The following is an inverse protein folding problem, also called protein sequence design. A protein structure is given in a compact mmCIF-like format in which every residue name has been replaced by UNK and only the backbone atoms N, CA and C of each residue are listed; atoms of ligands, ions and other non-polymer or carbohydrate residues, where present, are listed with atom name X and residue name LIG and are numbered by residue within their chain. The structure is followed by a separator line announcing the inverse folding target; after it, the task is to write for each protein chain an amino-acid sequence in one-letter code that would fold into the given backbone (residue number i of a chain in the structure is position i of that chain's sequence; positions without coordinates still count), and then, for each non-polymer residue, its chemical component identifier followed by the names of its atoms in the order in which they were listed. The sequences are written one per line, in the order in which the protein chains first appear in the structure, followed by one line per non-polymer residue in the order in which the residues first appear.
data_IF_650880640564
#
_entry.id   IF_650880640564
#
_cell.length_a   1.000
_cell.length_b   1.000
_cell.length_c   1.000
_cell.angle_alpha   90.00
_cell.angle_beta   90.00
_cell.angle_gamma   90.00
#
_symmetry.space_group_name_H-M   'P 1'
#
loop_
_entity.id
_entity.type
_entity.pdbx_description
1 polymer ?
#
# COMPACT_ATOMS: atom_id res chain seq x y z
N UNK A 1 15.50 82.69 -1.98
CA UNK A 1 16.79 83.03 -1.53
C UNK A 1 17.86 81.81 -1.64
N UNK A 2 18.69 82.12 -2.84
CA UNK A 2 19.95 82.27 -3.03
C UNK A 2 20.39 80.92 -2.76
N UNK A 3 21.05 80.50 -4.04
CA UNK A 3 22.35 80.76 -4.46
C UNK A 3 23.34 79.75 -3.84
N UNK A 4 23.88 79.01 -4.49
CA UNK A 4 24.70 79.07 -5.71
C UNK A 4 25.50 77.79 -5.91
N UNK A 5 25.87 77.28 -6.81
CA UNK A 5 26.96 76.60 -7.99
C UNK A 5 28.14 76.07 -7.33
N UNK A 6 29.01 75.08 -8.10
CA UNK A 6 29.33 74.84 -9.50
C UNK A 6 30.75 73.94 -8.89
N UNK A 7 30.21 73.13 -10.16
CA UNK A 7 31.51 72.99 -11.19
C UNK A 7 32.76 72.01 -11.03
N UNK A 8 32.56 71.00 -11.46
CA UNK A 8 34.02 70.80 -12.39
C UNK A 8 35.12 70.42 -12.97
N UNK A 9 35.36 69.41 -13.09
CA UNK A 9 37.00 68.97 -13.50
C UNK A 9 37.10 67.71 -14.25
N UNK A 10 37.06 67.36 -15.14
CA UNK A 10 37.85 66.32 -15.98
C UNK A 10 39.31 67.10 -16.03
N UNK A 11 39.74 65.24 -16.69
CA UNK A 11 41.10 65.30 -17.25
C UNK A 11 41.58 64.14 -17.48
N UNK A 12 41.49 63.53 -18.72
CA UNK A 12 42.19 62.31 -19.50
C UNK A 12 43.88 62.13 -19.27
N UNK A 13 44.04 61.05 -18.93
CA UNK A 13 45.29 60.71 -20.25
C UNK A 13 45.66 59.40 -20.10
N UNK A 14 45.90 58.02 -21.10
CA UNK A 14 46.52 57.14 -21.22
C UNK A 14 48.21 57.07 -21.44
N UNK A 15 48.52 56.39 -22.08
CA UNK A 15 48.49 55.07 -21.71
C UNK A 15 49.91 54.72 -21.36
N UNK A 16 50.82 53.81 -21.40
CA UNK A 16 51.88 52.81 -21.94
C UNK A 16 52.07 51.40 -21.66
N UNK A 17 52.34 50.73 -22.35
CA UNK A 17 52.66 49.59 -22.78
C UNK A 17 54.21 49.05 -21.88
N UNK A 18 54.03 47.72 -21.42
CA UNK A 18 55.29 46.78 -21.33
C UNK A 18 54.80 45.28 -20.75
N UNK A 19 54.80 44.08 -21.26
CA UNK A 19 55.55 43.10 -21.66
C UNK A 19 55.93 42.10 -20.42
N UNK A 20 55.17 41.20 -20.64
CA UNK A 20 56.43 39.73 -20.30
C UNK A 20 55.82 38.95 -18.91
N UNK A 21 56.00 38.14 -19.47
CA UNK A 21 55.82 36.43 -19.15
C UNK A 21 54.75 35.60 -18.61
N UNK A 22 55.28 34.49 -19.74
CA UNK A 22 53.94 33.41 -19.17
C UNK A 22 54.15 32.73 -17.96
N UNK A 23 53.12 32.46 -17.49
CA UNK A 23 53.08 31.38 -16.24
C UNK A 23 51.46 30.69 -16.77
N UNK A 24 51.92 29.66 -16.77
CA UNK A 24 51.11 28.55 -17.61
C UNK A 24 50.36 27.91 -16.34
N UNK A 25 49.45 28.33 -15.77
CA UNK A 25 48.50 27.20 -14.67
C UNK A 25 47.67 26.81 -15.25
N UNK A 26 48.16 25.45 -15.11
CA UNK A 26 47.05 24.92 -15.44
C UNK A 26 46.15 24.09 -14.33
N UNK A 27 44.78 24.47 -14.74
CA UNK A 27 43.60 24.09 -14.33
C UNK A 27 43.51 22.28 -14.47
N UNK A 28 44.30 21.99 -13.38
CA UNK A 28 43.28 20.03 -12.95
C UNK A 28 42.01 20.11 -12.76
N UNK A 29 41.25 19.51 -13.93
CA UNK A 29 39.98 19.30 -13.85
C UNK A 29 40.05 17.53 -12.99
N UNK A 30 39.67 17.74 -12.13
CA UNK A 30 39.37 16.49 -11.90
C UNK A 30 38.13 16.38 -11.89
N UNK A 31 37.82 15.78 -12.93
CA UNK A 31 36.77 14.50 -13.09
C UNK A 31 36.58 13.84 -12.30
N UNK A 32 35.75 13.93 -11.18
CA UNK A 32 35.48 13.21 -10.39
C UNK A 32 34.39 12.04 -11.41
N UNK A 33 34.77 10.59 -11.47
CA UNK A 33 34.02 9.51 -12.13
C UNK A 33 32.65 9.59 -11.22
N UNK A 34 31.51 10.24 -11.62
CA UNK A 34 29.92 9.66 -10.81
C UNK A 34 29.81 9.07 -11.11
N UNK A 35 30.17 7.56 -10.33
CA UNK A 35 29.69 6.35 -10.61
C UNK A 35 28.40 6.04 -10.62
N UNK A 36 27.55 6.61 -11.42
CA UNK A 36 26.54 6.29 -11.75
C UNK A 36 26.29 4.11 -11.02
N UNK A 37 26.00 4.15 -9.46
CA UNK A 37 25.25 3.18 -9.33
C UNK A 37 24.19 2.82 -9.94
N UNK A 38 24.15 1.25 -10.48
CA UNK A 38 22.51 1.06 -11.21
C UNK A 38 22.07 1.26 -9.90
N UNK A 39 20.64 2.21 -9.85
CA UNK A 39 19.88 2.14 -9.33
C UNK A 39 19.11 0.54 -9.17
N UNK A 40 19.07 -0.39 -8.75
CA UNK A 40 18.06 -1.70 -9.00
C UNK A 40 16.99 -1.11 -8.59
N UNK A 41 16.25 -1.12 -9.24
CA UNK A 41 14.33 -1.01 -9.37
C UNK A 41 14.11 -2.17 -9.10
N UNK A 42 13.72 -1.79 -7.82
CA UNK A 42 12.89 -3.21 -7.20
C UNK A 42 11.35 -3.50 -7.72
N UNK A 43 10.55 -4.25 -7.81
CA UNK A 43 8.99 -4.18 -8.19
C UNK A 43 8.44 -4.71 -7.35
N UNK A 44 7.27 -3.87 -7.16
CA UNK A 44 6.13 -4.46 -5.97
C UNK A 44 5.18 -4.83 -6.21
N UNK A 45 4.63 -6.08 -5.44
CA UNK A 45 3.73 -6.81 -5.32
C UNK A 45 2.56 -6.08 -4.29
N UNK A 46 2.23 -5.01 -4.07
CA UNK A 46 1.68 -4.19 -3.00
C UNK A 46 0.12 -4.02 -3.68
N UNK A 47 -0.57 -4.49 -4.36
CA UNK A 47 -2.00 -3.69 -5.12
C UNK A 47 -3.14 -4.98 -4.72
N UNK A 48 -2.74 -5.53 -3.36
CA UNK A 48 -3.75 -6.63 -3.28
C UNK A 48 -4.86 -5.79 -1.92
N UNK A 49 -6.56 -5.51 -2.59
CA UNK A 49 -7.07 -5.26 -0.97
C UNK A 49 -7.84 -6.13 -0.46
N UNK A 50 -7.76 -6.04 1.06
CA UNK A 50 -8.48 -7.22 1.15
C UNK A 50 -9.78 -6.22 1.62
N UNK A 51 -10.98 -6.72 1.74
CA UNK A 51 -12.44 -6.76 2.01
C UNK A 51 -12.37 -6.48 3.81
N UNK A 52 -13.02 -5.95 4.12
CA UNK A 52 -13.47 -5.42 5.42
C UNK A 52 -14.24 -6.73 6.20
N UNK A 53 -13.91 -7.02 7.27
CA UNK A 53 -15.28 -8.16 7.45
C UNK A 53 -16.08 -7.45 7.93
N UNK A 54 -16.34 -5.78 8.61
CA UNK A 54 -17.40 -5.55 9.09
C UNK A 54 -18.28 -4.65 8.41
N UNK A 55 -17.56 -4.48 6.87
CA UNK A 55 -18.37 -4.30 5.11
C UNK A 55 -19.25 -5.15 4.73
N UNK A 56 -18.25 -6.69 5.12
CA UNK A 56 -19.13 -7.81 4.75
C UNK A 56 -20.80 -8.78 5.82
N UNK A 57 -20.26 -7.82 7.18
CA UNK A 57 -21.13 -8.23 8.02
C UNK A 57 -22.46 -7.26 8.26
N UNK A 58 -22.16 -6.30 7.26
CA UNK A 58 -22.78 -4.93 7.65
C UNK A 58 -22.47 -4.14 9.37
N UNK A 59 -22.35 -2.99 9.63
CA UNK A 59 -21.66 -2.42 10.77
C UNK A 59 -22.96 -2.46 11.91
N UNK A 60 -22.81 -3.49 12.83
CA UNK A 60 -23.64 -4.11 13.86
C UNK A 60 -23.24 -3.44 15.01
N UNK A 61 -24.13 -2.26 15.40
CA UNK A 61 -24.04 -1.56 16.69
C UNK A 61 -24.62 -2.85 17.92
N UNK A 62 -24.69 -4.17 17.97
CA UNK A 62 -25.12 -4.62 19.16
C UNK A 62 -23.90 -4.71 20.27
N UNK A 63 -24.32 -4.56 21.30
CA UNK A 63 -23.32 -4.49 22.34
C UNK A 63 -22.66 -5.93 22.45
N UNK A 64 -21.44 -5.94 23.18
CA UNK A 64 -20.84 -6.89 23.26
C UNK A 64 -19.87 -7.36 23.10
N UNK A 65 -18.99 -8.82 23.24
CA UNK A 65 -18.02 -9.40 22.06
C UNK A 65 -18.05 -10.22 21.19
N UNK A 66 -17.01 -9.71 20.20
CA UNK A 66 -16.99 -10.77 18.87
C UNK A 66 -15.95 -11.19 18.79
N UNK A 67 -15.63 -12.33 17.67
CA UNK A 67 -14.51 -12.50 17.67
C UNK A 67 -14.76 -12.85 15.96
N UNK A 68 -13.92 -12.95 15.24
CA UNK A 68 -13.42 -13.38 13.74
C UNK A 68 -12.21 -13.44 13.49
N UNK A 69 -12.75 -14.21 12.45
CA UNK A 69 -11.21 -15.05 11.57
C UNK A 69 -11.38 -14.64 10.06
N UNK A 70 -10.63 -14.39 9.60
CA UNK A 70 -10.59 -13.84 8.28
C UNK A 70 -9.46 -14.73 7.13
N UNK A 71 -9.65 -15.22 6.01
CA UNK A 71 -8.56 -15.59 5.02
C UNK A 71 -8.50 -14.90 4.16
N UNK A 72 -7.42 -14.06 3.22
CA UNK A 72 -7.47 -14.00 2.10
C UNK A 72 -6.48 -14.32 1.18
N UNK A 73 -6.76 -14.88 0.42
CA UNK A 73 -6.08 -15.44 -1.16
C UNK A 73 -5.52 -14.02 -2.20
N UNK A 74 -4.46 -13.91 -2.14
CA UNK A 74 -4.22 -13.18 -3.31
C UNK A 74 -2.94 -13.76 -4.07
N UNK A 75 -3.31 -13.79 -5.25
CA UNK A 75 -1.77 -14.32 -6.29
C UNK A 75 -1.92 -13.39 -7.34
N UNK A 76 -1.12 -13.01 -7.30
CA UNK A 76 -0.39 -11.61 -8.45
C UNK A 76 0.86 -12.66 -8.99
N UNK A 77 0.32 -12.96 -10.59
CA UNK A 77 1.22 -13.77 -11.66
C UNK A 77 0.81 -13.14 -12.80
N UNK A 78 -0.03 -11.81 -13.09
CA UNK A 78 -0.12 -11.15 -14.09
C UNK A 78 1.08 -9.85 -14.50
N UNK A 79 1.81 -9.51 -15.16
CA UNK A 79 2.61 -8.31 -14.83
C UNK A 79 1.81 -7.61 -16.27
N UNK A 80 1.53 -6.32 -15.39
CA UNK A 80 1.00 -4.66 -15.68
C UNK A 80 1.71 -3.78 -15.97
N UNK A 81 1.70 -2.97 -16.89
CA UNK A 81 1.84 -1.14 -16.58
C UNK A 81 0.52 -0.31 -17.18
N UNK A 82 1.01 0.55 -16.31
CA UNK A 82 -0.09 1.22 -16.69
C UNK A 82 -1.87 0.24 -16.77
N UNK A 83 -2.48 0.48 -17.77
CA UNK A 83 -4.09 -0.08 -18.25
C UNK A 83 -3.87 -1.43 -18.60
N UNK A 84 -2.34 -1.64 -18.80
CA UNK A 84 -2.33 -2.76 -19.50
C UNK A 84 -1.27 -4.22 -19.01
N UNK A 85 -2.12 -4.97 -19.54
CA UNK A 85 -1.04 -6.20 -19.34
C UNK A 85 0.16 -6.57 -20.39
N UNK A 86 1.70 -6.54 -19.94
CA UNK A 86 2.62 -6.88 -20.42
C UNK A 86 3.04 -8.25 -20.46
N UNK A 87 4.09 -8.24 -21.49
CA UNK A 87 4.86 -9.61 -21.73
C UNK A 87 6.44 -9.32 -20.81
N UNK A 88 6.81 -8.61 -20.31
CA UNK A 88 8.08 -8.26 -19.82
C UNK A 88 8.72 -6.91 -19.76
N UNK A 89 9.54 -6.43 -19.57
CA UNK A 89 10.09 -5.45 -18.53
C UNK A 89 10.96 -4.82 -19.57
N UNK A 90 11.27 -3.83 -19.53
CA UNK A 90 12.65 -2.91 -20.20
C UNK A 90 13.93 -3.42 -19.10
N UNK A 91 15.41 -3.25 -19.99
CA UNK A 91 16.26 -2.92 -19.57
C UNK A 91 16.41 -2.77 -18.27
N UNK A 92 17.07 -2.75 -17.15
CA UNK A 92 17.42 -2.28 -15.93
C UNK A 92 15.95 -2.47 -14.58
N UNK A 93 14.83 -2.71 -15.37
CA UNK A 93 13.46 -3.26 -14.52
C UNK A 93 13.79 -4.48 -13.98
N UNK A 94 13.48 -5.06 -12.74
CA UNK A 94 13.11 -6.29 -11.97
C UNK A 94 12.29 -6.69 -12.78
N UNK A 95 12.60 -8.26 -13.11
CA UNK A 95 11.37 -8.98 -13.74
C UNK A 95 10.73 -10.24 -12.94
N UNK A 96 9.27 -9.45 -12.19
CA UNK A 96 8.99 -10.74 -11.37
C UNK A 96 8.55 -11.71 -11.93
N UNK A 97 8.23 -12.80 -11.44
CA UNK A 97 7.38 -13.63 -11.71
C UNK A 97 6.15 -14.00 -11.28
N UNK A 98 6.10 -14.36 -9.85
CA UNK A 98 5.22 -14.86 -8.98
C UNK A 98 5.05 -14.30 -7.65
N UNK A 99 4.06 -13.67 -7.17
CA UNK A 99 3.62 -13.37 -5.76
C UNK A 99 2.34 -13.82 -5.26
N UNK A 100 2.47 -15.01 -4.08
CA UNK A 100 1.22 -15.34 -3.76
C UNK A 100 1.46 -15.02 -2.26
N UNK A 101 0.32 -14.13 -2.22
CA UNK A 101 -0.04 -13.66 -0.23
C UNK A 101 -1.49 -14.28 -0.22
N UNK A 102 -1.29 -14.95 1.47
CA UNK A 102 -2.24 -15.58 2.49
C UNK A 102 -2.22 -15.00 3.63
N UNK A 103 -3.33 -14.41 3.60
CA UNK A 103 -3.43 -13.50 4.95
C UNK A 103 -4.24 -14.36 5.95
N UNK A 104 -4.08 -14.75 7.46
CA UNK A 104 -5.28 -15.18 8.13
C UNK A 104 -5.17 -14.27 9.18
N UNK A 105 -6.73 -13.61 9.47
CA UNK A 105 -6.78 -11.65 10.50
C UNK A 105 -7.69 -12.64 11.23
N UNK A 106 -6.90 -12.61 12.46
CA UNK A 106 -7.89 -12.84 13.55
C UNK A 106 -8.27 -11.27 14.08
N UNK A 107 -10.03 -11.10 14.23
CA UNK A 107 -10.53 -10.38 14.92
C UNK A 107 -10.88 -9.93 16.32
N UNK A 108 -10.49 -9.31 16.99
CA UNK A 108 -10.97 -9.51 18.61
C UNK A 108 -12.28 -7.64 18.45
N UNK A 109 -13.23 -7.83 18.68
CA UNK A 109 -14.05 -6.56 18.81
C UNK A 109 -15.33 -6.31 19.56
N UNK A 110 -15.14 -4.94 20.54
CA UNK A 110 -15.81 -4.86 21.76
C UNK A 110 -16.81 -3.43 21.77
N UNK A 111 -17.77 -3.63 21.62
CA UNK A 111 -19.00 -2.24 21.66
C UNK A 111 -19.46 -2.72 22.58
N UNK A 112 -18.95 -1.70 24.30
CA UNK A 112 -19.65 -1.45 25.00
C UNK A 112 -21.52 -0.86 24.90
N UNK A 113 -21.38 -0.18 23.66
CA UNK A 113 -22.94 0.19 23.43
C UNK A 113 -23.01 0.33 21.98
N UNK A 114 -24.03 0.67 21.46
CA UNK A 114 -24.48 0.95 20.30
C UNK A 114 -24.11 2.37 19.18
N UNK A 115 -23.17 2.80 20.12
CA UNK A 115 -22.24 4.24 19.42
C UNK A 115 -21.33 3.69 19.21
N UNK A 116 -20.13 3.10 20.32
CA UNK A 116 -18.79 2.54 20.13
C UNK A 116 -18.19 1.09 19.79
N UNK A 117 -17.57 1.13 18.83
CA UNK A 117 -17.04 -0.66 18.87
C UNK A 117 -15.61 -0.33 18.60
N UNK A 118 -14.76 -1.02 18.95
CA UNK A 118 -13.32 -1.35 19.24
C UNK A 118 -12.43 -2.26 18.65
N UNK A 119 -12.10 -2.54 17.94
CA UNK A 119 -10.93 -3.72 17.26
C UNK A 119 -9.82 -3.72 16.92
N UNK A 120 -9.38 -4.83 17.63
CA UNK A 120 -8.12 -5.74 17.44
C UNK A 120 -8.12 -6.03 16.25
N UNK A 121 -7.13 -6.01 15.39
CA UNK A 121 -6.91 -7.49 14.02
C UNK A 121 -5.30 -7.93 14.20
N UNK A 122 -5.08 -8.92 13.98
CA UNK A 122 -3.94 -9.27 14.30
C UNK A 122 -3.91 -10.12 13.27
N UNK A 123 -3.00 -10.03 12.03
CA UNK A 123 -2.60 -10.95 10.54
C UNK A 123 -1.13 -11.49 10.76
N UNK A 124 -1.50 -12.75 10.24
CA UNK A 124 -0.43 -13.71 10.44
C UNK A 124 -0.72 -13.54 8.50
N UNK A 125 0.71 -13.22 7.96
CA UNK A 125 0.77 -13.31 6.70
C UNK A 125 2.05 -14.60 6.42
N UNK A 126 1.30 -15.04 5.15
CA UNK A 126 1.91 -16.31 4.60
C UNK A 126 2.30 -15.22 3.45
N UNK A 127 3.54 -15.62 2.70
CA UNK A 127 4.19 -14.70 1.39
C UNK A 127 5.11 -16.26 0.76
N UNK A 128 4.74 -16.00 -0.71
CA UNK A 128 6.10 -16.67 -1.18
C UNK A 128 5.93 -15.60 -2.34
N UNK A 129 7.20 -15.41 -2.97
CA UNK A 129 7.44 -14.54 -4.06
C UNK A 129 8.93 -15.09 -4.90
N UNK A 130 8.55 -14.69 -5.94
CA UNK A 130 9.96 -15.20 -6.87
C UNK A 130 10.15 -14.26 -8.15
N UNK A 131 11.31 -14.03 -8.58
CA UNK A 131 11.73 -13.19 -9.54
C UNK A 131 12.88 -13.40 -10.27
N UNK A 132 12.97 -12.98 -11.38
CA UNK A 132 14.23 -12.98 -12.29
C UNK A 132 15.29 -12.01 -11.69
N UNK A 133 15.19 -11.73 -11.33
CA UNK A 133 15.95 -9.96 -11.03
C UNK A 133 15.95 -8.63 -12.03
N UNK A 134 16.97 -8.23 -11.77
CA UNK A 134 17.35 -7.27 -13.11
C UNK A 134 17.03 -7.74 -14.18
N UNK A 135 16.07 -7.23 -15.46
CA UNK A 135 16.35 -7.94 -16.56
C UNK A 135 17.25 -7.10 -17.25
N UNK A 136 18.33 -7.69 -18.08
CA UNK A 136 19.00 -7.57 -18.83
C UNK A 136 18.77 -8.08 -20.70
N UNK A 137 18.10 -7.63 -21.53
CA UNK A 137 18.12 -8.45 -23.26
C UNK A 137 19.70 -8.62 -23.89
N UNK A 138 20.60 -8.41 -22.77
CA UNK A 138 21.88 -8.58 -23.56
C UNK A 138 22.40 -10.46 -22.82
N UNK A 139 21.83 -10.61 -21.91
CA UNK A 139 22.08 -11.76 -21.04
C UNK A 139 20.95 -12.86 -21.36
N UNK A 140 21.21 -14.24 -21.01
CA UNK A 140 20.11 -14.98 -20.99
C UNK A 140 19.20 -14.56 -19.46
N UNK A 141 17.92 -15.19 -19.69
CA UNK A 141 17.21 -15.12 -17.98
C UNK A 141 18.11 -15.70 -17.14
N UNK A 142 18.71 -15.14 -16.21
CA UNK A 142 18.68 -16.02 -14.55
C UNK A 142 17.83 -17.13 -14.45
N UNK A 143 18.40 -18.08 -13.31
CA UNK A 143 17.73 -18.64 -12.49
C UNK A 143 16.62 -18.13 -11.51
N UNK A 144 15.68 -18.73 -11.58
CA UNK A 144 14.54 -18.08 -10.85
C UNK A 144 14.95 -17.98 -8.82
N UNK A 145 15.23 -16.82 -8.59
CA UNK A 145 14.93 -16.60 -7.29
C UNK A 145 13.72 -16.46 -6.73
N UNK A 146 13.60 -17.28 -5.44
CA UNK A 146 12.55 -17.46 -4.46
C UNK A 146 12.76 -17.23 -2.98
N UNK A 147 11.40 -16.79 -2.45
CA UNK A 147 11.53 -16.37 -0.79
C UNK A 147 10.22 -16.95 -0.51
N UNK A 148 9.76 -16.98 0.67
CA UNK A 148 9.14 -17.53 1.36
C UNK A 148 8.93 -17.40 2.89
N UNK A 149 8.10 -16.48 3.39
CA UNK A 149 7.80 -16.11 4.44
C UNK A 149 6.42 -16.31 5.33
N UNK A 150 6.63 -17.01 6.74
CA UNK A 150 5.39 -17.23 7.54
C UNK A 150 5.53 -16.10 8.59
N UNK A 151 5.16 -15.48 8.90
CA UNK A 151 4.96 -14.73 10.69
C UNK A 151 4.10 -13.69 10.61
N UNK A 152 3.73 -13.42 11.88
CA UNK A 152 3.28 -12.04 12.33
C UNK A 152 3.24 -11.29 11.41
N UNK A 153 1.95 -9.85 11.31
CA UNK A 153 2.25 -8.57 10.35
C UNK A 153 1.89 -7.78 11.64
N UNK A 154 1.38 -6.70 10.60
CA UNK A 154 1.13 -5.23 11.74
C UNK A 154 -0.09 -5.34 12.31
N UNK A 155 -0.19 -5.32 13.47
CA UNK A 155 -1.37 -5.57 14.52
C UNK A 155 -1.82 -3.72 13.88
N UNK A 156 -3.38 -4.23 13.85
CA UNK A 156 -3.84 -3.00 13.98
C UNK A 156 -5.07 -2.52 15.02
N UNK A 157 -4.82 -1.50 15.69
CA UNK A 157 -6.24 -1.05 16.47
C UNK A 157 -6.98 -0.25 15.72
N UNK A 158 -8.39 -0.38 16.27
CA UNK A 158 -9.58 0.42 15.67
C UNK A 158 -10.83 1.39 16.48
N UNK A 159 -10.62 2.41 16.33
CA UNK A 159 -12.30 2.41 17.36
C UNK A 159 -13.06 3.24 16.43
N UNK A 160 -14.17 2.99 16.60
CA UNK A 160 -15.28 3.56 15.71
C UNK A 160 -16.21 3.83 16.40
N UNK A 161 -16.71 4.93 15.95
CA UNK A 161 -17.50 5.75 16.71
C UNK A 161 -19.23 6.65 15.28
N UNK A 162 -20.51 5.79 15.84
CA UNK A 162 -21.63 5.98 15.25
C UNK A 162 -22.77 6.50 15.78
N UNK A 163 -22.41 7.70 16.69
CA UNK A 163 -23.11 8.33 17.62
C UNK A 163 -24.01 9.66 16.70
N UNK A 164 -23.46 10.04 15.29
CA UNK A 164 -23.82 11.27 14.85
C UNK A 164 -25.17 11.51 14.55
N UNK A 165 -25.79 10.53 14.17
CA UNK A 165 -27.22 10.09 13.89
C UNK A 165 -28.14 9.36 14.60
N UNK A 166 -29.25 9.21 15.15
CA UNK A 166 -30.32 8.51 16.33
C UNK A 166 -30.31 7.58 15.62
N UNK A 167 -29.96 7.18 13.95
CA UNK A 167 -30.22 5.99 13.22
C UNK A 167 -28.74 4.72 13.61
N UNK A 168 -27.86 5.63 14.05
CA UNK A 168 -26.36 4.65 13.91
C UNK A 168 -26.08 4.24 12.84
N UNK A 169 -26.36 4.97 11.76
CA UNK A 169 -26.04 4.27 10.29
C UNK A 169 -24.88 5.19 9.57
N UNK A 170 -24.06 6.24 10.07
CA UNK A 170 -23.11 7.16 9.83
C UNK A 170 -21.89 7.23 11.08
N UNK A 171 -21.01 6.68 10.45
CA UNK A 171 -20.05 6.51 11.65
C UNK A 171 -18.26 6.62 10.86
N UNK A 172 -17.59 7.48 12.02
CA UNK A 172 -16.31 7.58 11.97
C UNK A 172 -15.31 6.33 11.97
N UNK A 173 -14.22 6.05 11.63
CA UNK A 173 -12.76 5.38 12.36
C UNK A 173 -11.91 6.27 12.74
N UNK A 174 -10.80 5.48 13.37
CA UNK A 174 -9.89 5.94 14.06
C UNK A 174 -9.14 4.74 14.56
N UNK A 175 -7.79 4.81 13.93
CA UNK A 175 -7.16 3.59 13.83
C UNK A 175 -5.09 3.78 13.96
N UNK A 176 -5.22 2.84 14.38
CA UNK A 176 -3.23 2.65 14.15
C UNK A 176 -2.76 1.35 14.19
N UNK A 177 -1.68 0.98 12.92
CA UNK A 177 -1.22 0.61 12.64
C UNK A 177 0.26 -0.03 13.36
N UNK A 178 0.30 -1.11 14.02
CA UNK A 178 1.94 -1.38 14.67
C UNK A 178 2.49 -1.97 13.95
N UNK A 179 3.85 -1.56 14.16
CA UNK A 179 4.52 -1.85 13.06
C UNK A 179 5.69 -3.65 14.18
N UNK A 180 4.35 -4.51 14.31
CA UNK A 180 4.87 -5.58 14.89
C UNK A 180 5.09 -6.87 14.34
N UNK A 181 5.08 -6.69 13.03
CA UNK A 181 5.60 -7.49 11.89
C UNK A 181 6.94 -7.40 11.62
N UNK A 182 7.24 -8.95 11.08
CA UNK A 182 9.00 -8.63 10.14
C UNK A 182 9.47 -7.99 9.27
N UNK A 183 9.75 -7.14 9.28
CA UNK A 183 10.22 -5.72 8.22
C UNK A 183 11.86 -6.18 7.85
N UNK A 184 11.96 -5.59 6.44
CA UNK A 184 13.45 -4.95 6.30
C UNK A 184 14.44 -5.35 7.42
N UNK A 185 15.71 -5.76 7.41
CA UNK A 185 15.82 -7.20 6.29
C UNK A 185 15.64 -8.45 6.93
N UNK A 186 14.19 -8.51 7.36
CA UNK A 186 14.50 -9.74 8.06
C UNK A 186 14.03 -11.20 7.19
N UNK A 187 13.94 -10.76 5.81
CA UNK A 187 13.45 -11.89 5.42
C UNK A 187 14.45 -12.13 3.90
N UNK A 188 15.07 -13.21 3.77
CA UNK A 188 16.27 -13.27 2.70
C UNK A 188 15.26 -14.07 1.78
N UNK A 189 15.93 -14.05 0.52
CA UNK A 189 15.62 -15.03 -0.94
C UNK A 189 16.35 -16.54 -0.06
N UNK A 190 15.38 -17.92 -0.72
CA UNK A 190 16.31 -18.90 -0.24
C UNK A 190 16.63 -19.89 -1.17
N UNK A 191 16.71 -19.53 -2.57
CA UNK A 191 16.87 -20.19 -3.48
C UNK A 191 17.13 -19.37 -4.53
N UNK A 192 18.41 -19.48 -5.87
CA UNK A 192 18.42 -18.56 -7.01
C UNK A 192 19.72 -17.58 -7.05
N UNK A 193 20.19 -17.36 -7.86
CA UNK A 193 20.81 -16.25 -7.70
C UNK A 193 21.20 -15.63 -6.62
N UNK A 194 19.61 -14.58 -5.97
CA UNK A 194 19.95 -14.11 -5.41
C UNK A 194 19.85 -14.45 -3.87
N UNK A 195 20.21 -15.59 -3.70
CA UNK A 195 19.86 -16.62 -2.30
C UNK A 195 21.32 -16.12 -1.18
N UNK A 196 20.04 -15.69 -0.31
CA UNK A 196 20.75 -14.90 1.31
C UNK A 196 20.63 -13.50 1.07
N UNK A 197 20.29 -12.99 0.34
CA UNK A 197 20.12 -11.59 0.02
C UNK A 197 19.01 -10.96 0.44
N UNK A 198 18.11 -9.73 1.35
CA UNK A 198 17.16 -9.53 1.74
C UNK A 198 16.02 -9.21 0.42
N UNK A 199 14.81 -9.61 0.81
CA UNK A 199 13.68 -9.21 0.01
C UNK A 199 13.28 -8.00 0.19
N UNK A 200 12.69 -7.75 -0.92
CA UNK A 200 12.20 -5.89 -1.09
C UNK A 200 11.53 -5.71 0.38
N UNK A 201 11.53 -4.15 0.68
CA UNK A 201 11.09 -3.97 2.26
C UNK A 201 9.50 -3.62 1.86
N UNK A 202 8.97 -3.64 1.02
CA UNK A 202 7.54 -4.02 0.65
C UNK A 202 6.96 -5.40 0.63
N UNK A 203 8.05 -6.02 0.75
CA UNK A 203 7.12 -7.41 0.48
C UNK A 203 7.68 -8.38 1.54
N UNK A 204 8.27 -7.65 2.84
CA UNK A 204 8.22 -8.35 3.87
C UNK A 204 6.82 -8.37 5.24
N UNK A 205 6.20 -9.12 5.61
CA UNK A 205 5.01 -9.02 6.44
C UNK A 205 4.96 -8.06 7.19
N UNK A 206 5.69 -7.44 7.67
CA UNK A 206 5.75 -5.68 8.05
C UNK A 206 6.34 -5.40 7.16
N UNK A 207 5.85 -3.80 7.47
CA UNK A 207 6.73 -2.77 6.87
C UNK A 207 7.21 -1.64 7.68
N UNK A 208 7.24 -1.96 8.92
CA UNK A 208 8.58 -1.29 9.88
C UNK A 208 7.68 -0.22 10.24
N UNK A 209 6.39 0.42 9.85
CA UNK A 209 5.90 1.90 10.19
C UNK A 209 4.91 2.04 11.16
N UNK A 210 4.69 2.91 11.66
CA UNK A 210 3.05 2.95 12.47
C UNK A 210 2.47 3.87 11.69
N UNK A 211 1.25 3.42 11.09
CA UNK A 211 0.36 4.14 10.81
C UNK A 211 -0.60 4.99 11.00
N UNK A 212 -1.43 5.79 11.07
CA UNK A 212 -2.48 6.31 11.39
C UNK A 212 -3.77 5.82 10.22
N UNK A 213 -4.40 5.55 10.65
CA UNK A 213 -5.70 5.02 9.71
C UNK A 213 -6.97 6.21 10.18
N UNK A 214 -7.40 6.53 9.32
CA UNK A 214 -8.93 7.76 9.31
C UNK A 214 -9.94 6.73 8.45
N UNK A 215 -10.69 6.39 8.74
CA UNK A 215 -12.18 5.92 8.03
C UNK A 215 -13.56 6.61 8.45
N UNK A 216 -14.70 6.60 7.20
CA UNK A 216 -15.95 7.05 7.64
C UNK A 216 -16.35 5.99 6.97
N UNK A 217 -17.41 5.40 7.21
CA UNK A 217 -18.91 4.78 6.65
C UNK A 217 -20.04 5.72 6.99
N UNK A 218 -21.17 5.02 6.29
CA UNK A 218 -22.40 5.00 5.75
C UNK A 218 -23.32 3.78 5.34
N UNK A 219 -24.20 3.51 5.87
CA UNK A 219 -25.32 2.27 5.50
C UNK A 219 -26.57 3.13 5.89
N UNK A 220 -27.31 2.57 4.57
CA UNK A 220 -28.96 2.93 4.47
C UNK A 220 -29.72 1.75 4.20
N UNK A 221 -30.96 1.67 4.48
CA UNK A 221 -31.54 0.68 4.18
C UNK A 221 -32.33 1.47 3.01
N UNK A 222 -32.68 1.05 1.53
CA UNK A 222 -32.85 1.62 0.28
C UNK A 222 -34.51 0.82 -0.15
N UNK A 223 -34.77 -0.57 0.36
CA UNK A 223 -35.94 -0.94 0.30
C UNK A 223 -36.13 -2.17 2.03
N UNK A 224 -37.04 -3.29 1.88
CA UNK A 224 -37.45 -3.87 2.88
C UNK A 224 -36.41 -5.09 2.11
N UNK A 225 -35.97 -4.89 1.04
CA UNK A 225 -35.10 -6.15 0.89
C UNK A 225 -33.18 -5.86 0.72
N UNK A 226 -33.32 -4.19 0.26
CA UNK A 226 -31.87 -4.03 0.00
C UNK A 226 -31.01 -2.79 0.91
N UNK A 227 -30.36 -3.01 1.18
CA UNK A 227 -28.98 -2.36 1.98
C UNK A 227 -28.08 -1.83 1.40
N UNK A 228 -27.90 0.03 1.06
CA UNK A 228 -26.68 0.40 0.71
C UNK A 228 -25.67 0.23 1.23
N UNK A 229 -24.51 0.76 1.11
CA UNK A 229 -23.60 0.71 2.19
C UNK A 229 -22.65 1.79 1.41
N UNK A 230 -21.58 2.77 2.03
CA UNK A 230 -19.99 3.08 1.50
C UNK A 230 -19.38 2.97 2.51
N UNK A 231 -17.99 2.77 2.65
CA UNK A 231 -17.15 2.86 3.83
C UNK A 231 -16.09 3.39 2.39
N UNK A 232 -15.33 5.07 3.17
CA UNK A 232 -14.04 5.13 2.94
C UNK A 232 -13.03 4.89 4.13
N UNK A 233 -11.59 4.68 3.85
CA UNK A 233 -10.85 4.44 4.25
C UNK A 233 -9.46 5.05 3.52
N UNK A 234 -8.53 6.10 5.00
CA UNK A 234 -7.40 6.26 4.48
C UNK A 234 -6.37 5.87 5.34
N UNK A 235 -5.09 5.43 4.99
CA UNK A 235 -4.07 5.32 6.00
C UNK A 235 -2.60 5.54 5.56
N UNK A 236 -1.73 6.06 6.51
CA UNK A 236 -0.72 7.14 6.25
C UNK A 236 0.52 6.69 7.25
N UNK A 237 1.62 6.40 6.75
CA UNK A 237 2.52 6.53 7.52
C UNK A 237 2.76 7.38 8.66
N UNK A 238 3.26 7.42 10.00
CA UNK A 238 3.15 8.91 10.01
C UNK A 238 4.63 8.73 11.26
N UNK A 239 5.24 7.16 10.95
CA UNK A 239 6.71 6.89 12.39
C UNK A 239 6.67 5.94 11.66
N UNK A 240 8.45 5.93 10.97
CA UNK A 240 9.03 4.12 10.32
C UNK A 240 10.17 4.00 11.03
N UNK A 241 10.40 2.90 11.43
CA UNK A 241 11.89 2.35 12.09
C UNK A 241 13.47 2.25 10.90
N UNK A 242 12.92 2.34 9.28
CA UNK A 242 14.10 2.64 8.66
C UNK A 242 14.07 3.77 8.35
N UNK A 243 14.67 4.52 9.24
CA UNK A 243 14.96 6.12 8.78
C UNK A 243 16.05 6.47 8.70
N UNK A 244 17.21 5.95 8.27
CA UNK A 244 18.53 6.51 8.33
C UNK A 244 18.88 6.72 6.29
N UNK A 245 19.39 7.65 6.54
CA UNK A 245 20.16 7.90 5.13
C UNK A 245 20.52 6.44 4.22
N UNK A 246 20.28 6.47 3.21
CA UNK A 246 20.64 5.47 2.32
C UNK A 246 19.93 4.40 2.61
N UNK A 247 19.37 3.68 3.87
CA UNK A 247 18.69 2.49 4.64
C UNK A 247 17.32 3.26 4.59
N UNK A 248 16.32 4.25 4.04
CA UNK A 248 15.50 4.28 4.71
C UNK A 248 14.14 4.34 3.73
N UNK A 249 13.37 3.66 4.30
CA UNK A 249 11.85 3.37 3.99
C UNK A 249 10.34 3.65 4.62
N UNK A 250 9.45 4.28 3.34
CA UNK A 250 8.30 4.89 3.83
C UNK A 250 6.80 4.07 2.85
N UNK A 251 6.36 3.55 3.78
CA UNK A 251 5.11 2.80 2.71
C UNK A 251 4.17 4.13 2.21
N UNK A 252 3.45 4.36 0.75
CA UNK A 252 3.09 5.11 0.38
C UNK A 252 1.78 4.88 1.19
N UNK A 253 0.91 6.31 1.01
CA UNK A 253 -0.21 6.13 1.40
C UNK A 253 -0.94 5.22 0.86
N UNK A 254 -2.49 4.60 1.44
CA UNK A 254 -3.43 4.06 1.11
C UNK A 254 -4.65 4.56 1.03
N UNK A 255 -5.20 4.98 0.37
CA UNK A 255 -6.94 5.34 0.82
C UNK A 255 -7.63 3.76 -0.37
N UNK A 256 -9.07 3.27 0.23
CA UNK A 256 -9.76 2.60 -0.27
C UNK A 256 -11.31 3.22 0.09
N UNK A 257 -11.68 2.78 -1.10
CA UNK A 257 -13.42 3.32 -0.77
C UNK A 257 -14.33 2.09 -1.08
N UNK A 258 -15.10 1.26 -0.47
CA UNK A 258 -15.89 0.72 -0.91
C UNK A 258 -17.43 0.71 -1.15
N UNK A 259 -18.30 0.39 -1.92
CA UNK A 259 -19.60 0.63 -2.41
C UNK A 259 -20.37 -0.38 -2.38
N UNK A 260 -21.21 -0.74 -1.80
CA UNK A 260 -21.95 -1.82 -2.28
C UNK A 260 -23.61 -1.98 -1.89
N UNK A 261 -24.04 -3.49 -2.38
CA UNK A 261 -25.51 -3.30 -1.77
C UNK A 261 -25.88 -4.99 -1.41
N UNK A 262 -26.63 -4.76 -0.36
CA UNK A 262 -26.68 -6.29 0.21
C UNK A 262 -28.39 -6.56 0.14
N UNK A 263 -28.51 -7.66 -0.50
CA UNK A 263 -30.02 -8.25 -0.65
C UNK A 263 -30.63 -9.53 0.91
N UNK A 264 -31.07 -8.55 1.24
CA UNK A 264 -31.89 -9.06 2.96
C UNK A 264 -33.19 -9.57 2.93
N UNK A 265 -33.38 -9.97 1.65
CA UNK A 265 -34.85 -10.67 1.75
C UNK A 265 -35.08 -11.72 2.33
N UNK A 266 -34.10 -12.64 2.57
CA UNK A 266 -34.02 -14.19 3.81
C UNK A 266 -32.26 -13.66 4.67
N UNK A 267 -32.99 -13.14 5.67
CA UNK A 267 -31.32 -12.99 6.70
C UNK A 267 -30.65 -14.16 7.16
N UNK A 268 -31.15 -15.18 6.29
CA UNK A 268 -30.13 -16.16 6.56
C UNK A 268 -28.74 -16.42 5.46
N UNK A 269 -29.57 -15.70 3.76
CA UNK A 269 -28.63 -15.42 2.81
C UNK A 269 -28.61 -14.41 2.65
N UNK A 270 -27.68 -13.66 2.80
CA UNK A 270 -27.68 -12.25 1.85
C UNK A 270 -26.31 -11.89 1.31
N UNK A 271 -26.70 -12.15 -0.36
CA UNK A 271 -25.83 -11.83 -1.44
C UNK A 271 -25.63 -10.46 -1.45
N UNK A 272 -24.05 -10.18 -1.98
CA UNK A 272 -23.83 -8.98 -1.90
C UNK A 272 -23.03 -8.72 -2.99
N UNK A 273 -23.00 -6.86 -3.15
CA UNK A 273 -21.87 -6.87 -4.44
C UNK A 273 -21.86 -5.39 -4.19
N UNK A 274 -20.50 -5.42 -4.09
CA UNK A 274 -19.73 -4.58 -4.11
C UNK A 274 -17.98 -3.75 -5.14
N UNK A 275 -18.36 -3.01 -5.17
CA UNK A 275 -17.49 -2.02 -6.04
C UNK A 275 -16.17 -1.60 -4.71
N UNK A 276 -15.15 -1.59 -5.22
CA UNK A 276 -14.22 -1.41 -4.09
C UNK A 276 -13.32 -0.30 -5.35
N UNK A 277 -12.53 0.28 -4.64
CA UNK A 277 -11.58 1.57 -5.32
C UNK A 277 -10.60 1.58 -4.38
N UNK A 278 -9.28 1.41 -5.07
CA UNK A 278 -8.00 1.61 -4.23
C UNK A 278 -6.83 2.51 -5.18
N UNK A 279 -6.67 3.37 -4.29
CA UNK A 279 -5.34 4.62 -4.27
C UNK A 279 -4.35 3.73 -3.48
N UNK A 280 -3.21 3.77 -4.26
CA UNK A 280 -2.12 3.88 -3.33
C UNK A 280 -1.05 4.93 -4.07
N UNK A 281 -0.35 5.61 -3.19
CA UNK A 281 0.56 6.33 -3.26
C UNK A 281 2.09 6.13 -3.41
N UNK A 282 3.40 6.42 -4.58
CA UNK A 282 4.38 5.65 -4.48
C UNK A 282 4.96 5.56 -3.03
N UNK A 283 6.07 4.19 -2.33
CA UNK A 283 7.02 4.45 -1.85
C UNK A 283 7.82 4.88 -1.64
N UNK A 284 8.38 5.50 -0.48
CA UNK A 284 9.57 6.47 -0.68
C UNK A 284 10.36 5.78 -0.14
N UNK A 285 12.25 6.74 -0.28
CA UNK A 285 13.01 5.92 0.29
C UNK A 285 13.79 5.15 -0.59
N UNK A 286 15.71 5.15 -0.03
CA UNK A 286 16.40 4.46 -0.52
C UNK A 286 15.94 2.93 -0.88
N UNK A 287 15.13 1.95 0.02
CA UNK A 287 14.73 1.00 0.13
C UNK A 287 13.09 0.83 -0.88
N UNK A 288 13.32 1.81 -1.47
CA UNK A 288 11.38 1.64 -1.55
C UNK A 288 11.75 1.67 -3.76
N UNK A 289 11.07 0.82 -4.02
CA UNK A 289 10.92 0.73 -5.70
C UNK A 289 9.63 2.10 -6.31
N UNK A 290 10.44 3.23 -5.66
CA UNK A 290 9.41 4.54 -6.14
C UNK A 290 8.98 4.14 -7.51
N UNK A 291 9.06 3.51 -8.17
CA UNK A 291 8.38 3.51 -9.55
C UNK A 291 7.53 2.96 -9.50
N UNK A 292 7.37 1.84 -9.38
CA UNK A 292 6.53 0.49 -9.21
C UNK A 292 5.75 -0.22 -8.48
N UNK A 293 5.09 1.19 -7.28
CA UNK A 293 4.85 0.86 -6.05
C UNK A 293 3.56 1.36 -6.13
N UNK A 294 3.36 2.35 -6.79
CA UNK A 294 1.64 3.32 -6.98
C UNK A 294 0.77 2.84 -7.76
N UNK A 295 -0.71 2.91 -7.68
CA UNK A 295 -1.33 2.56 -8.39
C UNK A 295 -3.02 2.92 -8.03
N UNK A 296 -3.68 3.08 -9.13
CA UNK A 296 -5.32 2.97 -8.98
C UNK A 296 -5.76 1.69 -10.01
N UNK A 297 -6.77 1.43 -8.63
CA UNK A 297 -7.64 -0.22 -8.87
C UNK A 297 -9.12 -0.19 -9.12
N UNK A 298 -10.31 -0.90 -9.63
CA UNK A 298 -11.22 -1.13 -9.12
C UNK A 298 -11.60 -2.52 -9.24
N UNK A 299 -12.47 -3.12 -8.44
CA UNK A 299 -13.14 -4.39 -8.50
C UNK A 299 -13.96 -4.07 -8.46
N UNK A 300 -14.56 -5.14 -8.70
CA UNK A 300 -16.24 -5.83 -8.72
C UNK A 300 -16.42 -6.99 -7.82
N UNK A 301 -16.81 -6.84 -7.17
CA UNK A 301 -16.77 -7.84 -5.78
C UNK A 301 -18.24 -9.03 -5.41
N UNK A 302 -18.51 -9.95 -6.13
CA UNK A 302 -20.10 -10.68 -5.71
C UNK A 302 -19.56 -11.43 -4.45
N UNK A 303 -20.43 -11.64 -3.54
CA UNK A 303 -20.35 -11.98 -2.19
C UNK A 303 -21.72 -12.76 -1.71
N UNK A 304 -21.49 -12.99 -0.51
CA UNK A 304 -22.56 -14.10 0.23
C UNK A 304 -21.98 -13.55 1.98
N UNK A 305 -23.22 -13.25 2.35
CA UNK A 305 -23.12 -13.35 3.66
C UNK A 305 -24.08 -14.84 4.40
N UNK A 306 -23.74 -15.28 5.16
CA UNK A 306 -24.94 -16.71 5.50
C UNK A 306 -24.56 -17.12 7.36
N UNK A 307 -26.26 -16.32 7.67
CA UNK A 307 -25.91 -17.00 9.46
C UNK A 307 -26.21 -18.09 9.51
N UNK A 308 -24.90 -18.75 10.30
CA UNK A 308 -25.30 -20.09 10.54
C UNK A 308 -26.08 -20.71 11.60
N UNK A 309 -26.00 -19.27 12.44
CA UNK A 309 -26.69 -19.38 13.81
C UNK A 309 -26.79 -17.88 14.38
N UNK A 310 -27.82 -17.53 15.38
CA UNK A 310 -28.01 -16.52 15.92
C UNK A 310 -26.93 -15.95 16.54
N UNK A 311 -25.61 -16.16 16.42
CA UNK A 311 -24.26 -16.04 17.25
C UNK A 311 -23.47 -16.21 15.76
N UNK A 312 -23.28 -17.04 15.27
CA UNK A 312 -22.01 -17.28 14.26
C UNK A 312 -22.40 -16.80 12.58
N UNK A 313 -21.99 -15.69 11.96
CA UNK A 313 -22.03 -15.66 11.05
C UNK A 313 -21.20 -16.25 9.83
N UNK A 314 -20.97 -16.09 8.55
CA UNK A 314 -19.62 -16.52 7.66
C UNK A 314 -19.83 -15.80 6.82
N UNK A 315 -18.63 -15.39 5.81
CA UNK A 315 -19.06 -14.49 4.55
C UNK A 315 -18.13 -15.58 3.76
N UNK A 316 -18.37 -14.96 1.88
CA UNK A 316 -16.89 -15.44 0.84
C UNK A 316 -16.98 -14.11 0.22
N UNK A 317 -16.31 -13.92 -0.77
CA UNK A 317 -16.26 -12.44 -1.83
C UNK A 317 -15.35 -13.12 -2.87
N UNK A 318 -15.07 -12.90 -4.16
CA UNK A 318 -14.76 -13.09 -4.81
C UNK A 318 -14.30 -11.43 -5.32
N UNK A 319 -13.06 -10.86 -5.47
CA UNK A 319 -12.73 -9.67 -6.04
C UNK A 319 -12.38 -9.97 -7.34
N UNK A 320 -13.00 -9.60 -8.48
CA UNK A 320 -12.46 -9.19 -9.99
C UNK A 320 -11.71 -8.18 -10.40
N UNK A 321 -10.91 -7.71 -10.46
CA UNK A 321 -10.45 -6.28 -11.28
C UNK A 321 -11.04 -6.13 -12.61
N UNK A 322 -11.45 -5.09 -12.59
CA UNK A 322 -12.03 -4.46 -14.05
C UNK A 322 -11.56 -3.15 -14.14
N UNK A 323 -10.40 -2.54 -13.68
CA UNK A 323 -9.87 -1.55 -13.58
C UNK A 323 -8.67 -1.05 -13.30
N UNK A 324 -7.09 -1.13 -13.77
CA UNK A 324 -5.93 -0.89 -13.42
C UNK A 324 -5.55 0.00 -13.76
N UNK A 325 -4.77 0.88 -13.13
CA UNK A 325 -3.67 2.12 -13.79
C UNK A 325 -2.40 2.00 -12.94
N UNK A 326 -1.36 0.84 -13.03
CA UNK A 326 -0.08 0.72 -12.00
C UNK A 326 0.61 1.88 -12.59
N UNK A 327 1.86 2.31 -11.60
CA UNK A 327 2.73 3.24 -12.12
C UNK A 327 3.79 1.99 -12.48
N UNK A 328 5.11 1.91 -13.25
CA UNK A 328 6.13 1.13 -13.38
C UNK A 328 5.45 -0.23 -14.21
N UNK A 329 5.82 -1.36 -13.72
CA UNK A 329 5.56 -2.32 -14.11
C UNK A 329 5.57 -3.22 -12.48
N UNK A 330 4.41 -3.97 -12.40
CA UNK A 330 3.97 -5.01 -11.41
C UNK A 330 3.06 -5.68 -11.28
N UNK A 331 3.73 -6.82 -10.73
CA UNK A 331 2.47 -7.74 -10.94
C UNK A 331 1.37 -7.38 -10.10
N UNK A 332 0.18 -8.33 -11.26
CA UNK A 332 -1.24 -7.82 -10.01
C UNK A 332 -2.19 -9.19 -10.66
N UNK A 333 -3.18 -9.57 -9.51
CA UNK A 333 -4.21 -10.34 -9.11
C UNK A 333 -5.32 -10.20 -10.58
N UNK A 334 -5.21 -11.99 -10.91
CA UNK A 334 -6.23 -11.75 -11.87
C UNK A 334 -7.94 -12.23 -10.72
N UNK A 335 -6.91 -12.75 -9.61
CA UNK A 335 -8.58 -12.02 -8.65
C UNK A 335 -8.12 -12.47 -7.26
N UNK A 336 -9.19 -11.58 -5.87
CA UNK A 336 -8.65 -12.04 -5.21
C UNK A 336 -9.99 -12.86 -4.35
N UNK A 337 -9.55 -13.41 -3.79
CA UNK A 337 -10.59 -14.34 -2.82
C UNK A 337 -10.77 -14.16 -1.21
N UNK A 338 -11.82 -13.82 -0.54
CA UNK A 338 -11.97 -13.57 0.85
C UNK A 338 -13.04 -14.24 1.54
N UNK A 339 -12.83 -14.90 2.75
CA UNK A 339 -14.04 -15.73 3.73
C UNK A 339 -13.48 -16.04 4.70
N UNK A 340 -14.35 -15.44 5.79
CA UNK A 340 -14.19 -15.50 7.00
C UNK A 340 -15.65 -15.71 7.87
N UNK A 341 -15.14 -15.69 9.15
CA UNK A 341 -16.48 -15.77 10.07
C UNK A 341 -16.50 -14.88 11.09
N UNK A 342 -17.44 -14.69 11.81
CA UNK A 342 -17.58 -14.31 13.42
C UNK A 342 -18.67 -14.42 14.30
N UNK A 343 -17.96 -14.86 15.21
CA UNK A 343 -18.76 -14.92 16.19
C UNK A 343 -19.27 -14.30 17.34
N UNK A 344 -20.39 -13.88 17.90
CA UNK A 344 -20.59 -13.25 19.23
C UNK A 344 -20.99 -13.92 20.58
N UNK A 345 -20.05 -13.38 21.46
CA UNK A 345 -19.92 -14.07 22.76
C UNK A 345 -21.07 -13.82 23.43
#
# INVERSE_FOLDING_TARGET
MNTTTSQRGAITAYPTYLSGAHALRGVLVVLIPMIFAPQITQACATCGCTLSSDAAMGYSALPGWRLSLEYDYIHQDELRSGTRKVSGVPAGYELEHDTLNRYITAGLSYSPNSTWNFLVLVPWVIRSHSTYGTYDPTQPLPDLSSSRSSSLGDIKLIGNYQGFLPTHNLGVQLGVKLPTGQYYPSVNFKSGPNVGTPLDASLNPGNGSTDVILGVYYYQPISQDFDFFVNGQFQSSVKHHLDQPGNDYRPGNSTTVSIGLRYESNPRWVPQLQVNLLHKSPDQGALADIQSTAGNVAYISPGLTVSLSAKLHAFAFVQLPVYSNLYGYQLFPRYTASAGMTYAL
#
